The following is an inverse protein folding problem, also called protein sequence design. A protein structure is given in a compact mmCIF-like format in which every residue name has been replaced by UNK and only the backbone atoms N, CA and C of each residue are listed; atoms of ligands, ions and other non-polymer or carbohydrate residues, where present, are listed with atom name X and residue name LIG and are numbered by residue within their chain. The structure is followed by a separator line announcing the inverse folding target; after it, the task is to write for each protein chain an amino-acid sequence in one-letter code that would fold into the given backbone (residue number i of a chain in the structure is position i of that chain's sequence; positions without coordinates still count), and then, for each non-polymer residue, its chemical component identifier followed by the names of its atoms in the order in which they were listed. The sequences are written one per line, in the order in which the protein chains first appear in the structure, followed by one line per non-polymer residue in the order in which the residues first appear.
data_IF_830190015005
#
_entry.id   IF_830190015005
#
_cell.length_a   1.000
_cell.length_b   1.000
_cell.length_c   1.000
_cell.angle_alpha   90.00
_cell.angle_beta   90.00
_cell.angle_gamma   90.00
#
_symmetry.space_group_name_H-M   'P 1'
#
loop_
_entity.id
_entity.type
_entity.pdbx_description
1 polymer ?
#
# COMPACT_ATOMS: atom_id res chain seq x y z
N UNK A 1 5.83 -18.98 -51.53
CA UNK A 1 4.96 -18.24 -51.25
C UNK A 1 4.75 -18.82 -49.90
N UNK A 2 4.55 -19.72 -49.28
CA UNK A 2 4.36 -20.41 -48.02
C UNK A 2 5.26 -19.74 -46.83
N UNK A 3 6.38 -19.36 -47.48
CA UNK A 3 7.69 -18.92 -46.78
C UNK A 3 7.60 -16.93 -45.99
N UNK A 4 6.96 -16.35 -47.37
CA UNK A 4 6.70 -14.85 -46.98
C UNK A 4 5.13 -14.99 -45.93
N UNK A 5 4.59 -15.93 -45.89
CA UNK A 5 3.28 -15.68 -44.71
C UNK A 5 3.75 -16.10 -43.42
N UNK A 6 4.91 -16.86 -43.13
CA UNK A 6 5.47 -17.23 -41.75
C UNK A 6 6.52 -15.96 -41.91
N UNK A 7 7.31 -15.39 -42.08
CA UNK A 7 7.55 -14.29 -42.04
C UNK A 7 7.02 -13.10 -41.93
N UNK A 8 5.74 -12.61 -42.41
CA UNK A 8 4.73 -11.80 -42.26
C UNK A 8 4.38 -12.34 -40.82
N UNK A 9 3.99 -13.04 -40.44
CA UNK A 9 3.18 -13.76 -38.91
C UNK A 9 4.03 -13.25 -38.16
N UNK A 10 5.48 -13.77 -38.09
CA UNK A 10 6.46 -13.62 -37.21
C UNK A 10 6.85 -11.75 -37.19
N UNK A 11 6.92 -11.27 -37.89
CA UNK A 11 6.99 -9.79 -38.22
C UNK A 11 5.98 -8.77 -37.07
N UNK A 12 4.45 -9.14 -37.48
CA UNK A 12 3.34 -8.84 -36.91
C UNK A 12 3.47 -9.21 -35.15
N UNK A 13 3.53 -10.42 -34.91
CA UNK A 13 3.52 -11.00 -33.64
C UNK A 13 4.53 -10.36 -32.72
N UNK A 14 5.87 -9.96 -33.44
CA UNK A 14 6.66 -9.15 -32.75
C UNK A 14 6.36 -8.10 -32.65
N UNK A 15 5.39 -7.14 -33.77
CA UNK A 15 5.13 -5.77 -33.70
C UNK A 15 4.18 -5.86 -32.29
N UNK A 16 3.27 -6.86 -32.11
CA UNK A 16 1.98 -6.75 -31.14
C UNK A 16 3.04 -7.19 -29.77
N UNK A 17 3.76 -8.02 -30.03
CA UNK A 17 4.91 -7.92 -28.59
C UNK A 17 5.55 -6.70 -28.34
N UNK A 18 6.46 -6.00 -28.81
CA UNK A 18 7.30 -5.17 -29.01
C UNK A 18 6.56 -3.77 -29.34
N UNK A 19 5.96 -4.22 -29.29
CA UNK A 19 4.83 -1.96 -29.89
C UNK A 19 5.05 -1.21 -28.75
N UNK A 20 5.74 0.16 -29.16
CA UNK A 20 5.63 0.64 -27.84
C UNK A 20 5.16 1.55 -26.63
N UNK A 21 3.89 1.70 -27.27
CA UNK A 21 2.77 2.11 -26.76
C UNK A 21 1.76 1.05 -26.35
N UNK A 22 1.50 -0.05 -27.16
CA UNK A 22 0.67 -0.98 -26.99
C UNK A 22 0.67 -2.39 -26.59
N UNK A 23 2.30 -2.60 -27.00
CA UNK A 23 2.43 -4.10 -27.32
C UNK A 23 2.54 -4.64 -25.14
N UNK A 24 2.43 -5.63 -25.58
CA UNK A 24 2.52 -6.62 -24.47
C UNK A 24 4.34 -6.06 -23.59
N UNK A 25 4.86 -6.19 -23.79
CA UNK A 25 5.52 -5.51 -23.51
C UNK A 25 5.69 -4.30 -22.28
N UNK A 26 5.45 -3.39 -23.22
CA UNK A 26 4.94 -1.84 -22.88
C UNK A 26 3.88 -2.01 -21.18
N UNK A 27 3.41 -3.16 -21.53
CA UNK A 27 2.27 -3.04 -20.77
C UNK A 27 2.78 -3.71 -19.25
N UNK A 28 3.61 -4.91 -19.54
CA UNK A 28 4.12 -5.32 -18.50
C UNK A 28 5.43 -4.50 -17.65
N UNK A 29 6.22 -3.59 -18.69
CA UNK A 29 7.09 -2.59 -18.06
C UNK A 29 6.11 -2.17 -17.28
N UNK A 30 5.01 -1.34 -17.02
CA UNK A 30 4.08 -0.34 -16.71
C UNK A 30 3.78 -1.18 -15.38
N UNK A 31 3.06 -2.38 -15.57
CA UNK A 31 2.46 -3.18 -14.73
C UNK A 31 3.68 -3.13 -13.92
N UNK A 32 5.24 -3.85 -14.08
CA UNK A 32 6.18 -3.68 -12.95
C UNK A 32 6.37 -2.79 -11.74
N UNK A 33 6.34 -1.52 -12.77
CA UNK A 33 6.81 -0.41 -12.02
C UNK A 33 5.42 -0.07 -10.95
N UNK A 34 4.34 -0.61 -11.21
CA UNK A 34 3.11 -0.09 -10.15
C UNK A 34 3.28 -1.03 -8.83
N UNK A 35 3.36 -2.54 -9.47
CA UNK A 35 3.75 -3.30 -8.29
C UNK A 35 5.04 -3.21 -7.75
N UNK A 36 5.83 -2.42 -7.80
CA UNK A 36 6.93 -2.17 -7.16
C UNK A 36 6.67 -0.89 -6.08
N UNK A 37 6.07 0.24 -6.33
CA UNK A 37 5.12 1.37 -5.67
C UNK A 37 4.45 0.60 -4.88
N UNK A 38 3.41 -0.30 -5.61
CA UNK A 38 2.91 -1.00 -3.69
C UNK A 38 3.45 -1.76 -2.87
N UNK A 39 4.21 -2.39 -3.03
CA UNK A 39 4.74 -3.05 -2.76
C UNK A 39 5.48 -2.00 -1.26
N UNK A 40 6.19 -0.95 -1.78
CA UNK A 40 6.91 -0.17 -1.09
C UNK A 40 6.02 0.87 -0.02
N UNK A 41 4.78 1.07 -0.30
CA UNK A 41 3.64 1.82 0.11
C UNK A 41 3.08 0.58 0.97
N UNK A 42 2.81 -0.35 0.69
CA UNK A 42 2.53 -1.61 1.76
C UNK A 42 3.84 -1.51 2.92
N UNK A 43 4.93 -1.75 2.36
CA UNK A 43 6.31 -1.48 3.40
C UNK A 43 5.37 -0.87 4.49
N UNK A 44 5.69 0.56 4.19
CA UNK A 44 5.43 2.16 4.82
C UNK A 44 4.37 2.00 5.92
N UNK A 45 3.15 1.08 5.29
CA UNK A 45 1.85 1.03 5.90
C UNK A 45 1.69 -0.22 6.94
N UNK A 46 2.66 -1.13 6.66
CA UNK A 46 2.98 -2.22 8.26
C UNK A 46 4.15 -1.08 8.66
N UNK A 47 5.12 -0.47 8.47
CA UNK A 47 6.06 0.00 9.62
C UNK A 47 5.14 1.27 10.54
N UNK A 48 4.12 1.69 9.78
CA UNK A 48 3.90 3.23 10.77
C UNK A 48 2.32 2.19 11.47
N UNK A 49 1.72 1.27 10.78
CA UNK A 49 0.82 0.22 11.91
C UNK A 49 1.48 -0.41 13.15
N UNK A 50 3.00 -0.87 13.05
CA UNK A 50 3.77 -1.19 13.41
C UNK A 50 4.10 -0.41 14.90
N UNK A 51 4.38 0.91 14.33
CA UNK A 51 4.72 1.91 15.50
C UNK A 51 3.61 2.62 16.62
N UNK A 52 2.19 2.61 15.81
CA UNK A 52 1.30 3.06 16.21
C UNK A 52 1.05 2.18 17.42
N UNK A 53 1.26 0.84 16.97
CA UNK A 53 1.24 -0.10 18.21
C UNK A 53 2.27 -0.61 19.15
N UNK A 54 3.24 0.73 19.47
CA UNK A 54 4.06 0.89 20.29
C UNK A 54 5.37 -0.90 19.57
N UNK A 55 4.95 -1.30 18.54
CA UNK A 55 5.74 -2.01 17.98
C UNK A 55 7.07 -1.93 16.91
N UNK A 56 7.77 -2.24 16.72
CA UNK A 56 9.37 -2.26 16.04
C UNK A 56 8.96 -3.37 14.75
N UNK A 57 9.19 -2.33 13.71
CA UNK A 57 9.05 -3.78 12.42
C UNK A 57 10.64 -4.07 11.96
N UNK A 58 10.45 -5.54 12.12
CA UNK A 58 11.53 -6.13 11.05
C UNK A 58 11.53 -6.66 10.38
N UNK A 59 12.42 -7.07 9.63
CA UNK A 59 12.54 -7.65 8.66
C UNK A 59 12.12 -9.25 8.13
N UNK A 60 11.18 -10.09 9.42
CA UNK A 60 10.62 -11.09 9.24
C UNK A 60 9.08 -10.23 9.67
N UNK A 61 8.78 -9.69 9.77
CA UNK A 61 7.78 -9.30 10.70
C UNK A 61 6.85 -8.31 8.56
N UNK A 62 7.87 -7.59 8.20
CA UNK A 62 7.86 -7.09 7.09
C UNK A 62 7.39 -7.97 5.73
N UNK A 63 8.49 -9.14 6.08
CA UNK A 63 8.39 -10.19 5.08
C UNK A 63 6.84 -11.11 5.08
N UNK A 64 6.48 -11.45 6.24
CA UNK A 64 5.15 -11.95 6.44
C UNK A 64 3.97 -10.60 6.30
N UNK A 65 4.14 -9.55 6.54
CA UNK A 65 3.16 -9.00 6.04
C UNK A 65 3.24 -8.50 4.88
N UNK A 66 3.85 -8.61 3.86
CA UNK A 66 3.99 -8.90 2.27
C UNK A 66 4.07 -10.01 1.87
N UNK A 67 4.12 -11.31 2.57
CA UNK A 67 3.92 -12.22 1.59
C UNK A 67 5.07 -12.29 0.65
N UNK A 68 6.33 -12.16 0.79
CA UNK A 68 7.23 -12.23 0.46
C UNK A 68 8.65 -12.82 1.20
N UNK A 69 9.60 -12.98 0.29
CA UNK A 69 11.05 -13.77 0.78
C UNK A 69 11.59 -12.97 1.77
N UNK A 70 12.32 -13.58 2.55
CA UNK A 70 12.99 -11.99 3.86
C UNK A 70 14.43 -11.14 2.42
N UNK A 71 15.09 -12.14 1.73
CA UNK A 71 15.26 -11.73 0.82
C UNK A 71 15.48 -10.65 0.06
N UNK A 72 13.52 -11.03 -0.55
CA UNK A 72 12.83 -9.79 -1.34
C UNK A 72 13.07 -8.52 -0.29
N UNK A 73 12.22 -8.93 1.20
CA UNK A 73 12.02 -7.75 1.82
C UNK A 73 13.66 -7.35 2.13
N UNK A 74 14.44 -7.77 2.13
CA UNK A 74 15.53 -7.14 2.74
C UNK A 74 16.59 -5.74 1.08
N UNK A 75 16.06 -6.47 0.23
CA UNK A 75 16.18 -5.96 -0.92
C UNK A 75 15.17 -4.69 -1.13
N UNK A 76 13.92 -4.43 -1.02
CA UNK A 76 13.04 -3.75 -0.88
C UNK A 76 13.31 -2.32 0.03
N UNK A 77 13.89 -3.20 1.51
CA UNK A 77 14.06 -1.90 2.58
C UNK A 77 15.73 -1.46 2.04
N UNK A 78 16.33 -2.08 1.59
CA UNK A 78 17.72 -1.40 1.07
C UNK A 78 17.38 -0.38 -0.15
N UNK A 79 16.28 -1.01 -1.25
CA UNK A 79 16.01 0.37 -2.16
C UNK A 79 14.70 1.80 -1.43
N UNK A 80 14.44 1.44 -0.64
CA UNK A 80 13.89 2.16 0.14
C UNK A 80 14.45 3.42 1.03
N UNK A 81 15.91 2.80 1.20
CA UNK A 81 16.72 3.64 2.30
C UNK A 81 17.44 4.65 1.59
N UNK A 82 17.59 3.86 -0.07
CA UNK A 82 18.63 4.58 -0.96
C UNK A 82 17.23 6.01 -1.98
N UNK A 83 16.26 5.81 -1.80
CA UNK A 83 15.12 6.63 -2.01
C UNK A 83 14.90 7.44 -0.65
N UNK A 84 15.44 7.40 0.22
CA UNK A 84 15.56 8.48 1.26
C UNK A 84 14.25 8.18 2.15
N UNK A 85 13.27 7.00 1.87
CA UNK A 85 12.31 6.94 2.50
C UNK A 85 12.40 6.64 4.46
N UNK A 86 12.87 5.69 4.39
CA UNK A 86 13.95 5.15 5.77
C UNK A 86 15.44 5.32 5.72
N UNK A 87 15.93 4.98 7.27
CA UNK A 87 16.75 4.93 7.74
C UNK A 87 17.32 4.16 8.55
N UNK A 88 18.00 2.82 8.85
CA UNK A 88 18.72 1.99 9.66
C UNK A 88 19.70 2.91 10.63
N UNK A 89 18.95 3.08 12.22
CA UNK A 89 19.57 3.58 13.42
C UNK A 89 19.58 2.85 14.58
N UNK A 90 21.01 2.57 15.34
CA UNK A 90 21.06 1.95 16.41
C UNK A 90 20.19 0.31 16.44
N UNK A 91 20.26 -0.25 14.67
CA UNK A 91 20.32 -1.62 14.58
C UNK A 91 18.47 -1.59 14.29
N UNK A 92 17.39 -0.20 14.23
CA UNK A 92 16.35 -0.31 13.99
C UNK A 92 16.11 0.42 12.71
N UNK A 93 15.00 -0.26 11.98
CA UNK A 93 14.48 0.14 11.32
C UNK A 93 13.37 2.01 11.55
N UNK A 94 13.84 3.32 10.91
CA UNK A 94 13.08 4.63 11.38
C UNK A 94 12.60 5.25 10.07
N UNK A 95 11.00 5.62 9.84
CA UNK A 95 11.01 6.60 9.13
C UNK A 95 11.37 7.75 8.92
N UNK A 96 11.92 8.07 7.18
CA UNK A 96 12.20 9.13 7.07
C UNK A 96 10.96 10.25 6.87
N UNK A 97 11.14 11.77 7.04
CA UNK A 97 9.62 12.52 6.53
C UNK A 97 8.92 11.88 5.62
N UNK A 98 9.41 11.72 4.60
CA UNK A 98 8.86 11.37 3.11
C UNK A 98 8.06 10.02 3.35
N UNK A 99 8.69 9.12 3.68
CA UNK A 99 8.18 7.98 3.83
C UNK A 99 6.76 7.61 4.71
N UNK A 100 7.12 8.97 6.11
CA UNK A 100 5.98 8.22 6.95
C UNK A 100 4.94 9.49 6.35
N UNK A 101 5.17 10.17 5.72
CA UNK A 101 4.30 11.18 4.69
C UNK A 101 2.86 10.17 3.64
N UNK A 102 4.06 9.16 3.13
CA UNK A 102 3.34 8.29 2.04
C UNK A 102 2.76 7.10 3.22
N UNK A 103 3.24 6.73 4.03
CA UNK A 103 2.84 5.14 4.49
C UNK A 103 0.81 6.24 5.32
N UNK A 104 1.25 7.29 6.05
CA UNK A 104 0.36 7.50 6.57
C UNK A 104 -0.83 8.19 5.53
N UNK A 105 -0.99 8.35 4.08
CA UNK A 105 -1.39 9.07 3.36
C UNK A 105 -2.26 7.34 2.85
N UNK A 106 -1.30 6.44 2.47
CA UNK A 106 -1.91 5.38 2.22
C UNK A 106 -2.62 4.32 3.27
N UNK A 107 -2.37 4.79 4.38
CA UNK A 107 -3.34 4.84 5.47
C UNK A 107 -4.93 5.23 6.02
N UNK A 108 -4.30 6.57 5.78
CA UNK A 108 -5.86 7.15 5.63
C UNK A 108 -6.37 6.97 4.62
N UNK A 109 -6.14 6.74 3.31
CA UNK A 109 -7.02 6.41 2.45
C UNK A 109 -7.73 4.87 2.40
N UNK A 110 -7.22 3.85 2.99
CA UNK A 110 -7.36 2.56 3.35
C UNK A 110 -8.40 3.11 3.81
N UNK A 111 -8.53 3.43 5.46
CA UNK A 111 -9.51 3.72 6.11
C UNK A 111 -10.77 4.73 5.54
N UNK A 112 -10.77 5.92 4.54
CA UNK A 112 -11.09 6.37 4.09
C UNK A 112 -12.21 5.21 3.35
N UNK A 113 -11.79 4.49 2.89
CA UNK A 113 -12.44 3.12 1.96
C UNK A 113 -13.17 2.77 2.59
N UNK A 114 -12.55 2.55 3.40
CA UNK A 114 -13.64 1.08 4.59
C UNK A 114 -14.99 2.43 4.97
N UNK A 115 -14.23 3.14 5.47
CA UNK A 115 -15.96 4.16 5.48
C UNK A 115 -16.39 4.28 4.73
N UNK A 116 -16.39 4.56 3.44
CA UNK A 116 -17.33 4.33 2.09
C UNK A 116 -17.76 3.73 1.92
N UNK A 117 -17.42 2.62 1.82
CA UNK A 117 -17.86 1.28 1.76
C UNK A 117 -19.28 0.56 2.43
N UNK A 118 -18.91 0.73 4.01
CA UNK A 118 -19.51 1.00 5.26
C UNK A 118 -21.21 1.55 4.82
N UNK A 119 -20.61 2.58 4.52
CA UNK A 119 -21.79 3.81 4.88
C UNK A 119 -22.57 3.76 3.66
N UNK A 120 -21.96 3.56 2.16
CA UNK A 120 -22.44 4.11 0.85
C UNK A 120 -23.20 2.74 -0.25
N UNK A 121 -22.50 1.89 0.15
CA UNK A 121 -22.75 0.38 -0.79
C UNK A 121 -22.97 -0.61 -0.67
N UNK A 122 -23.66 -0.79 0.77
CA UNK A 122 -24.35 -1.77 1.58
C UNK A 122 -23.46 -3.31 1.24
N UNK A 123 -21.82 -3.05 0.51
CA UNK A 123 -21.17 -4.24 0.63
C UNK A 123 -20.68 -4.68 2.21
N UNK A 124 -20.59 -5.93 2.33
CA UNK A 124 -20.69 -6.40 3.23
C UNK A 124 -19.26 -6.54 4.30
N UNK A 125 -19.22 -6.41 5.85
CA UNK A 125 -17.84 -5.84 6.42
C UNK A 125 -16.42 -6.28 6.21
N UNK A 126 -16.82 -7.87 5.92
CA UNK A 126 -15.78 -8.95 5.26
C UNK A 126 -15.35 -8.37 4.24
N UNK A 127 -15.92 -8.09 2.79
CA UNK A 127 -15.71 -7.73 1.93
C UNK A 127 -15.04 -5.98 2.14
N UNK A 128 -14.88 -5.04 3.03
CA UNK A 128 -14.69 -3.69 3.08
C UNK A 128 -12.56 -3.83 2.89
N UNK A 129 -12.50 -4.55 3.73
CA UNK A 129 -10.80 -4.65 3.58
C UNK A 129 -10.03 -4.67 2.01
N UNK A 130 -10.42 -6.33 1.88
CA UNK A 130 -10.02 -6.60 0.46
C UNK A 130 -10.56 -5.78 -0.82
N UNK A 131 -11.38 -4.93 -0.39
CA UNK A 131 -11.33 -3.73 -1.32
C UNK A 131 -11.07 -2.48 -1.28
N UNK A 132 -10.64 -2.13 0.06
CA UNK A 132 -10.11 -0.94 0.26
C UNK A 132 -8.31 -1.17 -0.26
N UNK A 133 -8.16 -2.65 0.02
CA UNK A 133 -6.47 -2.35 0.13
C UNK A 133 -6.18 -2.39 -1.64
N UNK A 134 -7.29 -2.98 -2.45
CA UNK A 134 -7.43 -2.39 -3.89
C UNK A 134 -7.12 -1.17 -4.49
N UNK A 135 -7.87 -0.13 -4.12
CA UNK A 135 -8.15 1.10 -3.95
C UNK A 135 -7.04 2.24 -3.27
N UNK A 136 -6.85 1.59 -1.90
CA UNK A 136 -5.88 2.64 -1.42
C UNK A 136 -4.70 3.35 -2.09
N UNK A 137 -3.90 2.55 -2.79
CA UNK A 137 -2.89 2.84 -3.56
C UNK A 137 -3.18 3.74 -5.02
N UNK A 138 -4.13 4.13 -4.72
CA UNK A 138 -5.04 4.58 -6.87
C UNK A 138 -5.63 6.10 -6.26
N UNK A 139 -5.73 6.79 -4.89
CA UNK A 139 -6.06 7.79 -4.26
C UNK A 139 -5.00 8.64 -4.23
N UNK A 140 -4.74 9.66 -4.83
CA UNK A 140 -3.94 10.98 -4.80
C UNK A 140 -4.55 11.56 -3.00
N UNK A 141 -3.69 11.92 -2.88
CA UNK A 141 -4.47 13.21 -1.58
C UNK A 141 -5.41 14.22 -1.91
N UNK A 142 -5.13 14.81 -2.80
CA UNK A 142 -6.65 15.53 -3.03
C UNK A 142 -8.11 14.66 -3.10
N UNK A 143 -7.61 13.32 -4.03
CA UNK A 143 -8.94 12.60 -3.67
C UNK A 143 -9.07 12.10 -2.84
N UNK A 144 -8.28 11.80 -1.88
CA UNK A 144 -8.76 11.16 0.15
C UNK A 144 -9.44 12.35 0.25
N UNK A 145 -8.73 13.59 0.19
CA UNK A 145 -9.81 14.64 1.07
C UNK A 145 -10.86 15.17 0.18
N UNK A 146 -11.03 15.01 -0.87
CA UNK A 146 -12.47 15.46 -1.45
C UNK A 146 -13.32 13.31 -0.90
N UNK A 147 -13.16 12.78 -0.49
CA UNK A 147 -13.72 11.45 -0.26
C UNK A 147 -13.93 11.65 1.58
N UNK A 148 -13.10 12.44 2.16
CA UNK A 148 -13.05 12.57 3.36
C UNK A 148 -14.27 13.51 3.46
N UNK A 149 -14.13 14.60 2.60
CA UNK A 149 -15.38 15.51 2.65
C UNK A 149 -16.64 15.57 2.46
N UNK A 150 -17.07 14.07 1.31
CA UNK A 150 -17.95 13.24 1.51
C UNK A 150 -18.48 12.25 2.41
N UNK A 151 -17.74 12.44 3.32
CA UNK A 151 -17.89 11.30 4.41
C UNK A 151 -17.81 12.32 5.71
N UNK A 152 -17.59 13.83 5.80
CA UNK A 152 -18.22 14.52 6.41
C UNK A 152 -16.87 14.98 7.61
N UNK A 153 -15.86 14.47 6.74
CA UNK A 153 -14.67 14.46 7.72
C UNK A 153 -14.43 13.68 8.88
N UNK A 154 -14.68 12.11 8.52
CA UNK A 154 -14.94 11.53 9.66
C UNK A 154 -13.05 11.16 10.65
N UNK A 155 -13.42 11.39 11.75
CA UNK A 155 -11.85 10.93 12.72
C UNK A 155 -11.26 9.82 12.87
N UNK A 156 -12.45 8.46 12.57
CA UNK A 156 -12.18 7.36 12.66
C UNK A 156 -12.85 6.35 11.69
N UNK A 157 -12.65 5.10 11.78
CA UNK A 157 -13.41 4.53 10.52
C UNK A 157 -14.09 3.74 10.95
N UNK A 158 -15.03 2.68 10.65
CA UNK A 158 -15.73 1.56 11.42
C UNK A 158 -15.39 0.74 12.24
N UNK A 159 -14.16 0.53 12.39
CA UNK A 159 -13.48 -0.05 13.32
C UNK A 159 -13.00 0.67 14.47
N UNK A 160 -13.30 2.01 14.31
CA UNK A 160 -12.88 2.84 15.68
C UNK A 160 -10.98 3.16 15.64
N UNK A 161 -10.40 2.87 14.16
CA UNK A 161 -8.74 3.10 14.11
C UNK A 161 -9.38 4.63 13.81
N UNK A 162 -8.16 5.78 14.45
CA UNK A 162 -8.28 7.02 13.91
C UNK A 162 -7.38 7.20 12.47
N UNK A 163 -8.41 7.78 11.72
CA UNK A 163 -8.27 8.27 10.44
C UNK A 163 -7.00 9.33 10.53
N UNK A 164 -5.44 9.24 9.72
CA UNK A 164 -4.64 10.14 9.88
C UNK A 164 -5.43 11.42 9.15
N UNK A 165 -4.75 12.98 9.40
CA UNK A 165 -4.51 13.97 8.64
C UNK A 165 -3.43 14.19 8.30
N UNK A 166 -3.24 15.05 7.03
CA UNK A 166 -2.38 15.46 6.26
C UNK A 166 -1.47 15.55 7.04
N UNK A 167 -0.69 15.97 8.17
CA UNK A 167 0.32 16.11 8.88
C UNK A 167 0.38 15.93 10.39
N UNK A 168 -1.01 14.64 10.02
CA UNK A 168 -0.63 14.14 11.83
C UNK A 168 -0.20 13.04 12.12
N UNK A 169 0.38 12.51 13.40
CA UNK A 169 1.13 11.42 13.56
C UNK A 169 -0.46 10.17 13.58
N UNK A 170 -0.16 9.03 13.67
CA UNK A 170 -1.23 8.16 13.54
C UNK A 170 -1.04 7.54 15.48
N UNK A 171 -2.46 8.26 15.82
CA UNK A 171 -2.45 7.56 17.31
C UNK A 171 -3.04 6.09 17.10
N UNK A 172 -2.30 5.44 18.19
CA UNK A 172 -2.26 3.80 18.72
C UNK A 172 -3.71 4.07 19.13
N UNK A 173 -4.49 2.61 18.72
CA UNK A 173 -5.51 2.19 19.04
C UNK A 173 -5.77 2.72 20.25
N UNK A 174 -6.78 3.26 20.98
CA UNK A 174 -6.75 3.21 22.58
C UNK A 174 -7.42 2.34 23.26
N UNK A 175 -7.47 1.08 22.83
CA UNK A 175 -8.19 -0.24 23.21
C UNK A 175 -6.88 -0.70 24.16
N UNK A 176 -7.21 -1.60 25.36
CA UNK A 176 -6.25 -2.58 25.94
C UNK A 176 -6.48 -3.59 25.47
N UNK A 177 -5.69 -4.47 25.11
CA UNK A 177 -6.06 -5.74 24.42
C UNK A 177 -6.70 -6.83 25.73
N UNK A 178 -7.25 -7.67 24.74
CA UNK A 178 -8.22 -8.77 25.88
C UNK A 178 -7.28 -9.38 27.18
N UNK A 179 -6.10 -10.20 25.98
CA UNK A 179 -5.11 -10.74 27.20
C UNK A 179 -4.41 -10.00 28.28
N UNK A 180 -4.66 -8.27 27.85
CA UNK A 180 -3.30 -7.54 29.04
C UNK A 180 -4.63 -6.88 30.44
N UNK A 181 -6.09 -7.57 29.96
CA UNK A 181 -7.27 -7.31 31.18
C UNK A 181 -7.00 -8.52 32.27
N UNK A 182 -7.07 -8.33 33.70
CA UNK A 182 -7.23 -9.58 34.38
C UNK A 182 -8.84 -9.63 34.36
N UNK A 183 -8.51 -11.12 34.23
CA UNK A 183 -10.23 -11.72 34.48
C UNK A 183 -10.69 -11.41 35.54
N UNK A 184 -12.02 -10.36 35.87
CA UNK A 184 -12.66 -9.89 36.92
C UNK A 184 -13.73 -11.33 37.41
#
# INVERSE_FOLDING_TARGET
MQSAYVVLAILASLALVLWPRYGLWARWRVAQGLAHRIRREDALKHIIKSEANGRMATLNSLAGALQITAGSAADLLEEMQAHELLSFEDGQLRLKPAGREMGLHVVRAHRLWESYLAEHTGVPEIEWHPRAEQQEHLLTKQQADELAAKLGHPTRDPHGDAIPELDGALEGDPGQTLNSVVPG
#
